data_IF_696313277462
#
_entry.id   IF_696313277462
#
_cell.length_a   1.000
_cell.length_b   1.000
_cell.length_c   1.000
_cell.angle_alpha   90.00
_cell.angle_beta   90.00
_cell.angle_gamma   90.00
#
_symmetry.space_group_name_H-M   'P 1'
#
loop_
_entity.id
_entity.type
_entity.pdbx_description
1 polymer ?
#
# COMPACT_ATOMS: atom_id res chain seq x y z
N UNK A 1 -0.88 -32.08 -2.36
CA UNK A 1 -1.25 -31.80 -0.46
C UNK A 1 -1.40 -33.18 -0.45
N UNK A 2 -1.89 -34.11 -1.14
CA UNK A 2 -2.02 -35.44 -0.40
C UNK A 2 -1.24 -37.16 -1.06
N UNK A 3 -0.04 -36.36 -1.45
CA UNK A 3 0.68 -37.55 -2.54
C UNK A 3 1.94 -37.16 -1.87
N UNK A 4 2.90 -37.67 -0.48
CA UNK A 4 4.11 -37.88 -0.84
C UNK A 4 4.45 -38.02 0.89
N UNK A 5 5.15 -39.12 1.02
CA UNK A 5 6.09 -39.66 1.75
C UNK A 5 6.39 -39.12 3.00
N UNK A 6 5.80 -38.04 3.74
CA UNK A 6 5.28 -37.72 5.11
C UNK A 6 4.31 -38.53 6.02
N UNK A 7 4.21 -39.50 6.76
CA UNK A 7 3.31 -40.13 7.38
C UNK A 7 2.91 -38.72 8.04
N UNK A 8 1.27 -38.20 8.11
CA UNK A 8 0.62 -37.35 9.09
C UNK A 8 0.18 -37.83 10.22
N UNK A 9 0.86 -38.27 11.03
CA UNK A 9 0.58 -38.94 11.84
C UNK A 9 -0.17 -38.35 12.77
N UNK A 10 -0.55 -37.30 12.84
CA UNK A 10 -1.17 -36.58 13.86
C UNK A 10 -2.85 -35.94 13.57
N UNK A 11 -3.49 -36.68 13.88
CA UNK A 11 -5.11 -36.44 13.35
C UNK A 11 -5.73 -35.08 13.64
N UNK A 12 -4.44 -33.83 14.21
CA UNK A 12 -5.05 -32.04 14.04
C UNK A 12 -3.98 -31.55 13.57
N UNK A 13 -4.47 -31.01 12.79
CA UNK A 13 -3.36 -29.58 12.06
C UNK A 13 -3.89 -28.65 13.05
N UNK A 14 -2.34 -28.11 13.92
CA UNK A 14 -2.61 -26.73 14.12
C UNK A 14 -2.32 -25.33 13.50
N UNK A 15 -3.05 -24.48 13.83
CA UNK A 15 -3.00 -23.47 12.50
C UNK A 15 -3.34 -22.37 13.36
N UNK A 16 -2.30 -21.49 13.75
CA UNK A 16 -1.69 -20.40 14.49
C UNK A 16 -2.07 -19.23 14.31
N UNK A 17 -2.21 -18.85 12.85
CA UNK A 17 -1.72 -17.68 12.23
C UNK A 17 -3.45 -17.02 11.75
N UNK A 18 -4.56 -17.77 12.26
CA UNK A 18 -5.88 -18.06 11.28
C UNK A 18 -6.95 -18.03 12.61
N UNK A 19 -8.10 -16.98 12.03
CA UNK A 19 -9.07 -17.02 12.72
C UNK A 19 -9.89 -18.41 12.49
N UNK A 20 -10.76 -19.06 13.48
CA UNK A 20 -11.39 -20.03 13.00
C UNK A 20 -12.89 -19.45 12.48
N UNK A 21 -13.39 -18.29 12.36
CA UNK A 21 -13.91 -17.89 11.20
C UNK A 21 -13.77 -17.97 9.81
N UNK A 22 -12.81 -17.37 9.42
CA UNK A 22 -12.23 -17.43 8.41
C UNK A 22 -11.68 -18.62 7.52
N UNK A 23 -11.02 -19.68 8.86
CA UNK A 23 -10.96 -20.80 8.31
C UNK A 23 -12.54 -21.78 7.72
N UNK A 24 -13.37 -21.45 8.66
CA UNK A 24 -14.59 -22.56 8.23
C UNK A 24 -15.06 -21.94 7.23
N UNK A 25 -15.13 -20.38 7.10
CA UNK A 25 -15.80 -19.79 5.43
C UNK A 25 -15.23 -20.49 4.34
N UNK A 26 -13.39 -20.23 4.64
CA UNK A 26 -12.44 -21.01 3.16
C UNK A 26 -13.18 -22.69 3.24
N UNK A 27 -13.62 -23.73 4.08
CA UNK A 27 -13.76 -25.20 4.16
C UNK A 27 -15.52 -24.84 3.40
N UNK A 28 -16.20 -24.09 3.75
CA UNK A 28 -17.39 -24.23 3.17
C UNK A 28 -17.61 -23.52 1.65
N UNK A 29 -16.31 -23.14 1.32
CA UNK A 29 -16.22 -22.93 0.04
C UNK A 29 -15.82 -24.03 -1.01
N UNK A 30 -14.84 -24.58 -0.16
CA UNK A 30 -14.05 -25.97 -0.68
C UNK A 30 -15.27 -27.07 -1.27
N UNK A 31 -16.44 -26.98 -0.06
CA UNK A 31 -17.75 -28.15 0.09
C UNK A 31 -18.30 -27.43 -0.82
N UNK A 32 -18.26 -26.35 -1.61
CA UNK A 32 -19.13 -25.81 -2.68
C UNK A 32 -20.35 -24.90 -2.28
N UNK A 33 -20.55 -24.65 -0.83
CA UNK A 33 -21.55 -23.77 -0.02
C UNK A 33 -21.17 -22.29 -1.07
N UNK A 34 -22.03 -21.61 -0.99
CA UNK A 34 -21.95 -20.13 -1.54
C UNK A 34 -21.16 -19.17 0.07
N UNK A 35 -19.86 -19.05 -0.27
CA UNK A 35 -19.20 -17.97 0.49
C UNK A 35 -19.85 -16.32 0.79
N UNK A 36 -20.35 -16.26 1.43
CA UNK A 36 -20.13 -14.64 1.90
C UNK A 36 -19.27 -14.08 1.52
N UNK A 37 -18.25 -13.47 1.15
CA UNK A 37 -17.37 -13.07 0.72
C UNK A 37 -17.55 -11.12 1.08
N UNK A 38 -17.02 -11.00 2.26
CA UNK A 38 -17.21 -9.18 2.55
C UNK A 38 -15.68 -8.54 2.85
N UNK A 39 -15.79 -7.15 3.10
CA UNK A 39 -14.66 -6.45 2.70
C UNK A 39 -13.57 -7.23 4.08
N UNK A 40 -14.15 -7.16 5.24
CA UNK A 40 -13.64 -8.18 6.61
C UNK A 40 -12.89 -9.06 5.43
N UNK A 41 -13.58 -9.95 5.17
CA UNK A 41 -13.17 -11.26 5.14
C UNK A 41 -12.04 -11.89 4.16
N UNK A 42 -12.23 -11.29 3.16
CA UNK A 42 -11.52 -11.12 1.54
C UNK A 42 -10.32 -11.30 1.60
N UNK A 43 -9.33 -10.60 2.86
CA UNK A 43 -8.31 -10.72 2.80
C UNK A 43 -7.57 -11.82 3.26
N UNK A 44 -7.98 -12.41 4.46
CA UNK A 44 -7.91 -13.75 4.75
C UNK A 44 -8.20 -15.05 4.14
N UNK A 45 -9.68 -14.99 3.55
CA UNK A 45 -9.84 -15.60 2.15
C UNK A 45 -8.69 -15.89 1.15
N UNK A 46 -8.13 -14.60 0.67
CA UNK A 46 -7.11 -14.55 -0.04
C UNK A 46 -5.77 -15.43 0.26
N UNK A 47 -5.76 -15.00 1.28
CA UNK A 47 -4.16 -15.33 2.07
C UNK A 47 -4.72 -17.07 2.16
N UNK A 48 -5.59 -17.51 2.80
CA UNK A 48 -5.62 -19.04 2.45
C UNK A 48 -5.88 -19.44 1.15
N UNK A 49 -6.61 -18.97 0.63
CA UNK A 49 -6.64 -19.78 -0.99
C UNK A 49 -5.23 -19.53 -1.44
N UNK A 50 -4.28 -18.52 -1.12
CA UNK A 50 -2.53 -18.31 -1.96
C UNK A 50 -2.35 -19.95 -0.66
N UNK A 51 -2.13 -19.75 0.28
CA UNK A 51 -1.68 -20.65 1.50
C UNK A 51 -2.25 -22.17 0.99
N UNK A 52 -2.82 -22.64 0.14
CA UNK A 52 -3.74 -23.66 0.00
C UNK A 52 -3.66 -24.67 -0.94
N UNK A 53 -3.27 -23.57 -2.56
CA UNK A 53 -3.10 -23.39 -3.58
C UNK A 53 -4.80 -24.00 -4.10
N UNK A 54 -5.82 -22.33 -3.84
CA UNK A 54 -6.90 -22.83 -4.12
C UNK A 54 -7.02 -21.81 -5.42
N UNK A 55 -6.74 -21.56 -6.25
CA UNK A 55 -6.85 -21.11 -7.50
C UNK A 55 -8.50 -19.84 -7.85
N UNK A 56 -9.17 -21.28 -7.61
CA UNK A 56 -10.80 -20.61 -7.63
C UNK A 56 -11.46 -19.77 -6.82
N UNK A 57 -10.50 -19.98 -5.55
CA UNK A 57 -11.10 -19.15 -4.28
C UNK A 57 -10.12 -17.77 -4.96
N UNK A 58 -9.00 -17.42 -5.13
CA UNK A 58 -8.56 -16.94 -5.26
C UNK A 58 -8.93 -15.59 -6.28
N UNK A 59 -9.33 -16.49 -7.06
CA UNK A 59 -9.60 -15.74 -8.49
C UNK A 59 -11.06 -14.85 -8.29
N UNK A 60 -11.73 -15.52 -7.24
CA UNK A 60 -13.42 -14.76 -6.64
C UNK A 60 -12.88 -13.63 -5.85
N UNK A 61 -12.03 -13.84 -5.19
CA UNK A 61 -11.45 -12.58 -4.56
C UNK A 61 -11.13 -11.57 -4.99
N UNK A 62 -10.30 -11.90 -5.96
CA UNK A 62 -9.91 -11.16 -7.02
C UNK A 62 -10.99 -10.06 -7.61
N UNK A 63 -11.85 -10.86 -7.70
CA UNK A 63 -12.67 -10.31 -8.87
C UNK A 63 -13.97 -9.00 -8.23
N UNK A 64 -13.88 -9.13 -6.56
CA UNK A 64 -14.54 -9.14 -5.52
C UNK A 64 -14.20 -7.68 -5.41
N UNK A 65 -12.60 -7.64 -5.10
CA UNK A 65 -11.85 -6.81 -5.02
C UNK A 65 -11.89 -5.52 -6.11
N UNK A 66 -11.89 -6.02 -7.37
CA UNK A 66 -11.99 -5.19 -8.52
C UNK A 66 -13.02 -4.46 -8.92
N UNK A 67 -14.34 -5.16 -7.79
CA UNK A 67 -15.07 -4.39 -8.05
C UNK A 67 -15.81 -3.28 -7.29
N UNK A 68 -14.87 -3.77 -5.84
CA UNK A 68 -14.81 -3.07 -4.70
C UNK A 68 -14.32 -1.74 -4.67
N UNK A 69 -13.30 -1.60 -5.60
CA UNK A 69 -12.20 -0.73 -6.08
C UNK A 69 -13.10 0.53 -7.20
N UNK A 70 -13.84 -0.26 -7.73
CA UNK A 70 -14.91 0.80 -8.86
C UNK A 70 -15.78 1.36 -8.44
N UNK A 71 -16.63 1.02 -6.94
CA UNK A 71 -17.56 1.38 -6.41
C UNK A 71 -16.91 2.39 -5.06
N UNK A 72 -15.53 2.07 -4.69
CA UNK A 72 -15.30 2.65 -3.25
C UNK A 72 -13.78 3.44 -3.26
N UNK A 73 -14.09 4.72 -3.28
CA UNK A 73 -12.02 5.26 -3.28
C UNK A 73 -11.92 4.86 -2.01
N UNK A 74 -11.89 4.98 -1.06
CA UNK A 74 -11.78 4.91 0.40
C UNK A 74 -10.72 3.61 0.76
N UNK A 75 -10.85 2.56 0.04
CA UNK A 75 -10.40 1.01 0.28
C UNK A 75 -9.01 1.11 -0.59
N UNK A 76 -9.04 1.94 -1.70
CA UNK A 76 -8.04 1.84 -2.69
C UNK A 76 -6.48 1.38 -2.40
N UNK A 77 -5.54 2.51 -1.63
CA UNK A 77 -4.78 2.20 -0.52
C UNK A 77 -4.33 0.79 0.24
N UNK A 78 -5.52 0.37 1.07
CA UNK A 78 -5.50 -0.71 1.25
C UNK A 78 -5.43 -2.36 0.44
N UNK A 79 -6.15 -1.87 -0.51
CA UNK A 79 -5.77 -2.88 -1.56
C UNK A 79 -4.96 -3.04 -2.76
N UNK A 80 -4.08 -1.80 -2.80
CA UNK A 80 -2.65 -1.82 -3.43
C UNK A 80 -1.83 -2.27 -2.67
N UNK A 81 -1.70 -2.13 -1.53
CA UNK A 81 -0.56 -2.68 0.03
C UNK A 81 -1.02 -4.37 0.02
N UNK A 82 -2.29 -4.79 0.30
CA UNK A 82 -2.66 -6.18 -0.59
C UNK A 82 -2.42 -6.47 -1.47
N UNK A 83 -2.64 -5.46 -2.89
CA UNK A 83 -1.60 -6.53 -3.88
C UNK A 83 -0.61 -6.62 -4.37
N UNK A 84 -0.06 -5.38 -3.58
CA UNK A 84 1.84 -5.43 -3.38
C UNK A 84 2.10 -6.92 -2.40
N UNK A 85 1.50 -6.77 -1.46
CA UNK A 85 1.84 -8.30 -0.88
C UNK A 85 1.38 -9.94 -1.31
N UNK A 86 0.61 -10.08 -1.98
CA UNK A 86 0.29 -11.33 -2.62
C UNK A 86 0.36 -11.19 -3.95
N UNK A 87 1.56 -10.51 -4.43
CA UNK A 87 2.33 -10.22 -5.80
C UNK A 87 1.23 -10.88 -7.17
N UNK A 88 0.02 -10.13 -6.88
CA UNK A 88 -0.96 -10.03 -7.91
C UNK A 88 -0.90 -9.22 -8.90
N UNK A 89 0.06 -8.92 -9.85
CA UNK A 89 0.42 -7.66 -10.31
C UNK A 89 -1.44 -6.88 -11.08
N UNK A 90 -1.78 -7.84 -11.69
CA UNK A 90 -3.28 -6.93 -12.40
C UNK A 90 -4.08 -6.20 -11.05
N UNK A 91 -4.11 -6.43 -10.15
CA UNK A 91 -4.68 -6.02 -9.15
C UNK A 91 -3.57 -4.55 -8.77
N UNK A 92 -2.54 -4.89 -8.94
CA UNK A 92 -1.82 -3.56 -8.59
C UNK A 92 -1.61 -2.64 -9.32
N UNK A 93 -1.67 -3.04 -11.26
CA UNK A 93 -1.78 -2.00 -12.17
C UNK A 93 -3.27 -1.16 -11.86
N UNK A 94 -4.21 -1.93 -11.66
CA UNK A 94 -5.78 -1.59 -11.56
C UNK A 94 -5.55 -0.91 -10.77
N UNK A 95 -5.34 -1.02 -8.95
CA UNK A 95 -5.60 0.18 -7.95
C UNK A 95 -4.88 1.08 -8.35
N UNK A 96 -3.48 1.20 -8.73
CA UNK A 96 -2.68 2.18 -9.10
C UNK A 96 -2.95 2.82 -9.98
N UNK A 97 -3.68 2.36 -11.32
CA UNK A 97 -4.81 3.69 -12.15
C UNK A 97 -5.48 4.28 -11.29
N UNK A 98 -6.28 3.38 -10.88
CA UNK A 98 -6.98 4.26 -9.87
C UNK A 98 -6.79 5.86 -9.17
N UNK A 99 -5.74 5.19 -8.70
CA UNK A 99 -4.65 6.08 -7.59
C UNK A 99 -4.02 7.10 -8.71
N UNK A 100 -3.45 6.87 -9.49
CA UNK A 100 -3.47 8.21 -10.62
C UNK A 100 -4.83 9.04 -11.07
N UNK A 101 -5.66 8.38 -11.42
CA UNK A 101 -6.76 9.00 -11.30
C UNK A 101 -7.55 9.81 -10.65
N UNK A 102 -7.77 9.53 -9.10
CA UNK A 102 -8.58 9.76 -8.20
C UNK A 102 -7.88 10.51 -7.11
N UNK A 103 -6.57 10.93 -7.40
CA UNK A 103 -5.52 11.32 -6.45
C UNK A 103 -5.59 12.90 -6.64
N UNK A 104 -6.80 13.63 -6.21
CA UNK A 104 -7.14 14.86 -6.53
C UNK A 104 -6.45 15.35 -4.87
N UNK A 105 -6.76 14.38 -3.90
CA UNK A 105 -6.58 14.83 -2.72
C UNK A 105 -6.09 13.64 -2.12
N UNK A 106 -5.07 13.56 -0.98
CA UNK A 106 -5.02 12.36 -0.15
C UNK A 106 -5.53 12.90 1.63
N UNK A 107 -5.89 11.15 1.87
CA UNK A 107 -6.66 11.59 3.47
C UNK A 107 -5.47 10.72 3.98
N UNK A 108 -5.61 11.01 5.17
CA UNK A 108 -4.59 10.45 6.41
C UNK A 108 -5.05 8.87 6.78
N UNK A 109 -6.07 8.80 7.02
CA UNK A 109 -6.55 6.85 7.04
C UNK A 109 -6.17 6.42 5.95
N UNK A 110 -5.50 6.72 4.60
CA UNK A 110 -5.84 5.90 3.54
C UNK A 110 -3.98 5.26 3.65
N UNK A 111 -2.93 6.48 3.82
CA UNK A 111 -1.75 6.16 4.15
C UNK A 111 -1.34 5.13 5.31
N UNK A 112 -2.18 4.95 6.21
CA UNK A 112 -1.74 4.40 7.60
C UNK A 112 -1.22 2.35 7.09
N UNK A 113 -1.76 1.97 6.13
CA UNK A 113 -1.60 0.63 5.92
C UNK A 113 -0.52 0.59 4.42
N UNK A 114 0.61 1.64 4.03
CA UNK A 114 1.21 1.17 3.11
C UNK A 114 2.43 1.17 3.48
N UNK A 115 3.25 0.20 3.05
CA UNK A 115 4.76 -0.08 3.40
C UNK A 115 5.75 1.11 2.86
N UNK A 116 7.06 0.77 2.70
CA UNK A 116 7.98 1.98 2.81
C UNK A 116 8.20 1.52 0.81
N UNK A 117 7.97 0.45 0.63
CA UNK A 117 8.30 -0.19 -0.96
C UNK A 117 7.00 -0.03 -1.67
N UNK A 118 5.59 0.34 -1.76
CA UNK A 118 4.65 0.84 -1.49
C UNK A 118 4.75 2.43 -1.92
N UNK A 119 4.75 2.99 -0.60
CA UNK A 119 5.77 4.76 -1.02
C UNK A 119 6.51 5.11 -2.20
N UNK A 120 7.57 4.04 -2.17
CA UNK A 120 8.87 4.45 -3.25
C UNK A 120 8.16 4.08 -4.47
N UNK A 121 7.23 3.03 -4.86
CA UNK A 121 6.60 2.97 -6.24
C UNK A 121 5.69 3.99 -6.62
N UNK A 122 5.16 4.31 -5.58
CA UNK A 122 3.93 5.75 -5.85
C UNK A 122 4.93 7.02 -6.04
N UNK A 123 6.21 7.37 -5.69
CA UNK A 123 6.51 8.41 -5.65
C UNK A 123 7.26 8.36 -6.52
N UNK A 124 7.60 7.64 -7.06
CA UNK A 124 8.86 7.59 -8.55
C UNK A 124 7.70 7.36 -9.43
N UNK A 125 6.72 7.65 -9.57
CA UNK A 125 5.80 7.91 -10.81
C UNK A 125 5.33 9.17 -10.86
N UNK A 126 5.65 9.54 -12.44
CA UNK A 126 5.41 10.96 -12.58
C UNK A 126 3.91 11.26 -13.01
N UNK A 127 3.80 10.76 -13.04
CA UNK A 127 1.65 10.20 -13.64
C UNK A 127 0.41 10.51 -12.71
N UNK A 128 1.42 11.08 -11.46
CA UNK A 128 0.35 11.46 -10.21
C UNK A 128 0.01 12.81 -10.40
N UNK A 129 -1.49 12.98 -10.64
CA UNK A 129 -2.38 14.19 -10.57
C UNK A 129 -1.97 15.24 -9.45
N UNK A 130 -1.15 14.84 -8.24
CA UNK A 130 -0.98 15.90 -7.20
C UNK A 130 -0.35 16.97 -7.38
N UNK A 131 -0.54 17.72 -6.25
CA UNK A 131 1.04 18.62 -5.97
C UNK A 131 1.67 18.18 -5.32
N UNK A 132 2.93 18.47 -5.77
CA UNK A 132 4.60 17.73 -4.67
C UNK A 132 4.32 18.40 -3.65
N UNK A 133 3.54 19.37 -3.20
CA UNK A 133 3.42 19.64 -1.54
C UNK A 133 2.42 19.01 -1.13
N UNK A 134 1.38 18.72 -1.44
CA UNK A 134 0.46 17.91 -0.62
C UNK A 134 1.10 16.56 -1.03
N UNK A 135 2.00 15.95 -1.45
CA UNK A 135 2.11 14.62 -1.39
C UNK A 135 3.60 14.85 -0.38
N UNK A 136 4.44 16.29 -0.01
CA UNK A 136 5.27 15.90 0.92
C UNK A 136 4.59 16.11 2.20
N UNK A 137 3.81 16.72 2.44
CA UNK A 137 3.11 16.44 4.02
C UNK A 137 2.02 15.79 4.03
N UNK A 138 1.59 14.88 3.23
CA UNK A 138 1.56 13.23 3.27
C UNK A 138 1.98 11.87 3.50
N UNK A 139 3.51 12.36 3.32
CA UNK A 139 5.04 11.37 3.66
C UNK A 139 5.30 11.87 5.08
N UNK A 140 5.42 12.87 5.22
CA UNK A 140 5.53 13.43 6.59
C UNK A 140 4.69 12.80 7.42
N UNK A 141 3.60 13.40 7.00
CA UNK A 141 2.13 12.28 8.52
C UNK A 141 2.84 11.27 8.29
N UNK A 142 2.89 10.41 7.42
CA UNK A 142 3.10 8.89 7.45
C UNK A 142 4.70 8.41 7.93
N UNK A 143 5.52 8.90 7.95
CA UNK A 143 6.76 8.90 8.58
C UNK A 143 6.63 9.27 10.58
N UNK A 144 5.35 10.10 10.52
CA UNK A 144 5.13 10.52 12.09
C UNK A 144 4.51 8.95 12.19
N UNK A 145 3.33 8.66 11.67
CA UNK A 145 2.61 7.44 12.30
C UNK A 145 3.46 6.52 12.44
N UNK A 146 4.13 6.04 11.57
CA UNK A 146 4.81 4.62 12.01
C UNK A 146 5.93 4.86 12.11
N UNK A 147 6.31 5.62 12.99
CA UNK A 147 7.68 6.52 13.64
C UNK A 147 8.95 5.57 13.24
N UNK A 148 9.14 5.80 11.69
CA UNK A 148 10.23 5.82 10.84
C UNK A 148 11.31 6.64 11.30
N UNK A 149 11.99 5.72 12.09
CA UNK A 149 13.69 6.95 12.46
C UNK A 149 14.74 6.88 11.30
N UNK A 150 14.65 5.78 10.33
CA UNK A 150 15.64 5.40 9.38
C UNK A 150 15.78 6.38 8.33
N UNK A 151 16.76 7.53 8.41
CA UNK A 151 16.97 8.77 7.66
C UNK A 151 16.96 7.97 6.03
N UNK A 152 17.99 7.01 6.03
CA UNK A 152 18.28 7.10 4.66
C UNK A 152 17.21 5.86 4.11
N UNK A 153 15.99 6.14 4.73
CA UNK A 153 14.83 5.64 3.79
C UNK A 153 14.22 7.09 3.38
N UNK A 154 14.18 8.00 4.54
CA UNK A 154 13.42 9.16 4.05
C UNK A 154 14.32 10.14 3.00
N UNK A 155 15.53 9.70 3.18
CA UNK A 155 16.39 11.11 2.18
C UNK A 155 16.34 9.87 0.72
N UNK A 156 16.01 8.87 0.44
CA UNK A 156 15.80 8.09 -0.96
C UNK A 156 14.15 9.01 -1.35
N UNK A 157 13.19 8.42 -0.19
CA UNK A 157 11.66 9.04 -0.69
C UNK A 157 11.87 10.24 -0.80
N UNK A 158 12.64 11.09 -0.28
CA UNK A 158 12.39 13.06 -0.53
C UNK A 158 13.18 13.30 -1.86
N UNK A 159 14.70 12.22 -2.02
CA UNK A 159 15.34 12.37 -3.19
C UNK A 159 14.28 12.37 -4.67
N UNK A 160 13.23 11.47 -4.66
CA UNK A 160 12.48 11.19 -5.66
C UNK A 160 11.07 12.18 -5.61
N UNK A 161 11.32 13.00 -5.03
CA UNK A 161 10.28 14.49 -4.78
C UNK A 161 11.22 14.89 -5.41
N UNK A 162 10.29 15.57 -6.40
CA UNK A 162 10.33 17.31 -7.04
C UNK A 162 10.52 18.13 -6.63
N UNK A 163 11.19 18.67 -5.27
CA UNK A 163 10.79 19.73 -4.45
C UNK A 163 11.28 21.20 -5.24
N UNK A 164 11.75 21.36 -6.52
CA UNK A 164 12.15 22.58 -7.08
C UNK A 164 10.66 22.96 -7.92
N UNK A 165 9.72 22.37 -7.65
CA UNK A 165 8.23 22.79 -8.46
C UNK A 165 7.04 23.08 -7.00
N UNK A 166 7.69 23.14 -5.74
CA UNK A 166 6.57 23.19 -4.59
C UNK A 166 6.85 24.68 -4.62
N UNK A 167 5.59 25.65 -4.78
CA UNK A 167 5.75 27.38 -4.29
C UNK A 167 6.60 27.50 -2.74
N UNK A 168 7.44 28.62 -3.40
CA UNK A 168 8.39 29.38 -2.68
C UNK A 168 7.33 29.55 -1.20
N UNK A 169 6.00 29.66 -0.83
CA UNK A 169 5.67 30.33 0.77
C UNK A 169 5.26 28.97 1.12
N UNK A 170 5.30 28.04 0.72
CA UNK A 170 4.70 27.06 1.12
C UNK A 170 6.05 25.77 2.02
N UNK A 171 6.97 26.18 0.92
CA UNK A 171 8.70 25.11 1.52
C UNK A 171 8.84 26.21 2.63
N UNK A 172 8.56 27.41 2.91
CA UNK A 172 9.59 27.70 4.25
C UNK A 172 8.77 27.80 5.40
N UNK A 173 7.36 27.12 5.57
CA UNK A 173 6.08 27.23 6.83
C UNK A 173 6.46 25.84 7.10
N UNK A 174 6.51 24.81 6.45
CA UNK A 174 6.25 23.34 6.73
C UNK A 174 7.26 22.42 6.36
N UNK A 175 7.92 22.90 5.31
CA UNK A 175 8.93 21.97 5.01
C UNK A 175 10.43 22.38 6.08
N UNK A 176 10.68 23.56 5.60
CA UNK A 176 11.78 23.91 6.73
C UNK A 176 12.48 22.96 7.87
N UNK A 177 11.24 23.03 8.60
CA UNK A 177 11.16 21.96 10.34
C UNK A 177 11.74 20.97 9.93
N UNK A 178 10.85 20.16 8.91
CA UNK A 178 11.22 18.59 8.23
C UNK A 178 12.34 18.48 7.69
N UNK A 179 12.65 18.94 6.64
CA UNK A 179 13.70 18.58 5.63
C UNK A 179 15.00 19.51 5.93
N UNK A 180 15.30 20.39 7.24
CA UNK A 180 16.20 20.84 7.97
C UNK A 180 16.69 19.79 8.53
N UNK A 181 16.34 19.06 9.16
CA UNK A 181 16.86 17.43 9.89
C UNK A 181 16.97 16.64 9.38
N UNK A 182 16.48 16.05 7.88
CA UNK A 182 17.25 15.21 7.65
C UNK A 182 17.51 14.93 6.21
N UNK A 183 17.72 16.30 5.28
CA UNK A 183 18.36 16.28 4.23
C UNK A 183 19.81 17.04 4.42
N UNK A 184 20.83 16.63 3.53
CA UNK A 184 21.76 17.34 3.41
C UNK A 184 22.13 18.87 2.94
N UNK A 185 22.54 19.72 3.63
CA UNK A 185 22.48 21.12 3.41
C UNK A 185 22.66 21.77 2.36
N UNK A 186 23.51 20.61 1.46
CA UNK A 186 23.76 21.26 -0.17
C UNK A 186 22.30 21.24 -1.03
N UNK A 187 21.42 19.90 -1.11
CA UNK A 187 20.52 19.98 -1.81
C UNK A 187 19.30 20.92 -1.14
N UNK A 188 19.42 21.64 -0.16
CA UNK A 188 18.29 22.84 0.59
C UNK A 188 19.02 23.99 -0.40
N UNK A 189 20.27 24.62 -0.44
CA UNK A 189 21.24 25.86 -1.14
C UNK A 189 20.68 25.36 -2.52
N UNK A 190 21.02 24.11 -3.01
CA UNK A 190 20.47 24.22 -4.51
C UNK A 190 19.33 24.51 -4.68
N UNK A 191 18.33 24.25 -3.94
CA UNK A 191 16.49 24.37 -3.97
C UNK A 191 16.48 26.19 -3.89
N UNK A 192 17.09 26.34 -3.04
CA UNK A 192 17.24 27.98 -2.34
C UNK A 192 17.64 28.97 -3.99
N UNK A 193 18.54 28.53 -4.35
CA UNK A 193 19.04 28.60 -5.71
C UNK A 193 18.42 28.85 -6.90
N UNK A 194 17.62 28.05 -7.14
CA UNK A 194 16.68 27.43 -8.18
C UNK A 194 15.43 28.47 -7.77
N UNK A 195 15.17 28.83 -6.23
CA UNK A 195 14.31 29.60 -6.08
C UNK A 195 14.19 31.24 -6.03
N UNK A 196 15.43 31.61 -6.33
CA UNK A 196 16.45 32.83 -6.20
C UNK A 196 16.64 33.63 -7.94
N UNK A 197 16.89 32.53 -8.93
CA UNK A 197 16.48 32.80 -10.19
C UNK A 197 15.42 32.22 -11.01
N UNK A 198 14.38 33.43 -11.49
CA UNK A 198 13.21 33.01 -11.72
C UNK A 198 13.74 33.07 -13.49
#
# INVERSE_FOLDING_TARGET
MFYGSIPFEGSSLNMEDESYEELLVFFQYLYGFETGITVDNVTSLLYLSDKFDVPSLSNHCLSFLKSHLDASSSSTFFIFHFASKFSKQELIDHSFNIIKKKLDHFDIEDFKHLSETDILQIVSSDELMISEYDLLVTIQKWITINDISDKAVIDKIISMIRLPLIPKEQFVTDVKPFVGKLISLEKYIEILEYHANP
#
